data_IF_222555717522
#
_entry.id   IF_222555717522
#
_cell.length_a   1.000
_cell.length_b   1.000
_cell.length_c   1.000
_cell.angle_alpha   90.00
_cell.angle_beta   90.00
_cell.angle_gamma   90.00
#
_symmetry.space_group_name_H-M   'P 1'
#
loop_
_entity.id
_entity.type
_entity.pdbx_description
1 polymer ?
#
# COMPACT_ATOMS: atom_id res chain seq x y z
N UNK A 1 -47.83 5.03 -3.01
CA UNK A 1 -47.41 5.22 -4.60
C UNK A 1 -46.15 4.00 -4.84
N UNK A 2 -46.57 2.55 -4.86
CA UNK A 2 -45.04 2.15 -5.03
C UNK A 2 -44.26 2.49 -6.51
N UNK A 3 -42.98 2.87 -6.25
CA UNK A 3 -42.06 3.12 -7.30
C UNK A 3 -42.12 1.57 -8.06
N UNK A 4 -42.37 0.97 -8.97
CA UNK A 4 -41.90 -0.16 -9.94
C UNK A 4 -40.97 0.03 -10.21
N UNK A 5 -39.61 -0.73 -9.42
CA UNK A 5 -38.43 -0.90 -9.83
C UNK A 5 -38.42 -1.20 -11.98
N UNK A 6 -38.34 -0.55 -12.83
CA UNK A 6 -37.98 -1.02 -13.78
C UNK A 6 -36.25 -1.78 -14.22
N UNK A 7 -36.93 -2.80 -14.40
CA UNK A 7 -35.96 -3.80 -14.33
C UNK A 7 -35.10 -3.57 -15.66
N UNK A 8 -35.05 -2.70 -16.79
CA UNK A 8 -34.27 -2.54 -17.86
C UNK A 8 -32.86 -1.85 -17.26
N UNK A 9 -32.50 -2.31 -16.34
CA UNK A 9 -30.79 -2.30 -16.45
C UNK A 9 -29.82 -2.36 -17.49
N UNK A 10 -29.66 -1.34 -18.31
CA UNK A 10 -29.08 -1.12 -19.18
C UNK A 10 -27.52 -1.71 -19.00
N UNK A 11 -27.05 -2.78 -19.70
CA UNK A 11 -25.70 -3.60 -19.37
C UNK A 11 -24.70 -2.60 -19.31
N UNK A 12 -23.72 -2.33 -19.19
CA UNK A 12 -22.74 -1.11 -19.40
C UNK A 12 -21.93 -1.73 -20.93
N UNK A 13 -22.18 -0.64 -21.60
CA UNK A 13 -21.39 -0.82 -22.84
C UNK A 13 -19.91 -1.30 -22.92
N UNK A 14 -19.22 -0.58 -21.71
CA UNK A 14 -18.38 -0.76 -21.26
C UNK A 14 -17.30 -2.47 -20.57
N UNK A 15 -18.60 -3.27 -20.47
CA UNK A 15 -18.12 -4.71 -20.00
C UNK A 15 -16.81 -5.64 -21.96
N UNK A 16 -17.14 -4.86 -22.69
CA UNK A 16 -15.89 -5.01 -23.61
C UNK A 16 -14.94 -5.25 -23.10
N UNK A 17 -14.16 -3.71 -22.43
CA UNK A 17 -12.92 -3.75 -22.32
C UNK A 17 -12.70 -4.18 -20.11
N UNK A 18 -13.66 -4.34 -19.81
CA UNK A 18 -13.68 -4.99 -18.26
C UNK A 18 -12.20 -6.13 -18.13
N UNK A 19 -12.36 -7.52 -19.19
CA UNK A 19 -11.92 -8.34 -19.06
C UNK A 19 -9.92 -7.77 -19.23
N UNK A 20 -9.88 -6.98 -19.83
CA UNK A 20 -8.60 -6.00 -20.51
C UNK A 20 -8.30 -5.29 -18.73
N UNK A 21 -8.89 -4.08 -18.48
CA UNK A 21 -8.59 -3.31 -17.35
C UNK A 21 -8.81 -4.26 -16.44
N UNK A 22 -9.39 -5.67 -16.03
CA UNK A 22 -9.22 -6.32 -15.18
C UNK A 22 -7.95 -7.19 -14.70
N UNK A 23 -7.19 -7.12 -16.12
CA UNK A 23 -6.07 -7.89 -15.94
C UNK A 23 -4.74 -6.58 -16.12
N UNK A 24 -4.71 -5.58 -15.80
CA UNK A 24 -3.67 -4.60 -15.67
C UNK A 24 -3.04 -4.68 -15.01
N UNK A 25 -1.68 -4.38 -14.63
CA UNK A 25 -0.95 -4.29 -13.43
C UNK A 25 -1.00 -3.73 -12.42
N UNK A 26 -1.96 -2.40 -12.66
CA UNK A 26 -2.43 -1.36 -11.70
C UNK A 26 -3.06 -2.19 -10.42
N UNK A 27 -3.74 -3.03 -10.48
CA UNK A 27 -4.52 -3.53 -9.56
C UNK A 27 -3.79 -5.12 -8.24
N UNK A 28 -2.07 -4.93 -9.10
CA UNK A 28 -1.51 -5.47 -7.84
C UNK A 28 -0.11 -4.04 -8.02
N UNK A 29 -0.73 -2.86 -7.62
CA UNK A 29 0.31 -2.11 -7.45
C UNK A 29 0.26 -1.77 -5.43
N UNK A 30 1.54 -1.45 -5.29
CA UNK A 30 2.20 -1.80 -4.00
C UNK A 30 1.20 -0.63 -2.98
N UNK A 31 0.81 0.09 -3.59
CA UNK A 31 -0.01 1.38 -3.04
C UNK A 31 -1.65 0.78 -2.13
N UNK A 32 -2.06 -0.08 -3.08
CA UNK A 32 -3.35 -0.25 -3.58
C UNK A 32 -3.53 -1.91 -2.45
N UNK A 33 -2.51 -2.72 -2.89
CA UNK A 33 -2.31 -3.56 -1.71
C UNK A 33 -1.95 -2.84 -0.16
N UNK A 34 -1.22 -2.21 0.22
CA UNK A 34 -1.31 -1.46 1.09
C UNK A 34 -2.15 -0.77 2.23
N UNK A 35 -3.40 -0.09 1.05
CA UNK A 35 -4.41 0.38 1.67
C UNK A 35 -5.48 -1.17 1.49
N UNK A 36 -5.58 -2.44 1.03
CA UNK A 36 -5.85 -3.29 0.89
C UNK A 36 -5.84 -4.27 2.39
N UNK A 37 -4.31 -4.32 2.81
CA UNK A 37 -3.62 -4.93 4.27
C UNK A 37 -3.90 -4.07 5.16
N UNK A 38 -4.52 -2.75 4.90
CA UNK A 38 -5.01 -1.68 6.55
C UNK A 38 -2.95 -1.54 6.79
N UNK A 39 -1.97 -1.28 5.53
CA UNK A 39 -0.50 -1.08 6.16
C UNK A 39 -0.22 0.35 6.70
N UNK A 40 -1.22 1.50 6.04
CA UNK A 40 -1.15 2.55 5.99
C UNK A 40 -1.84 3.70 6.80
N UNK A 41 -1.08 4.42 7.62
CA UNK A 41 -1.31 5.19 8.19
C UNK A 41 -2.24 6.59 8.02
N UNK A 42 -3.15 7.36 8.77
CA UNK A 42 -4.01 8.51 8.52
C UNK A 42 -2.94 9.41 8.14
N UNK A 43 -1.41 9.61 8.34
CA UNK A 43 -0.55 10.44 7.74
C UNK A 43 -0.20 9.68 6.43
N UNK A 44 -0.03 8.93 6.31
CA UNK A 44 0.40 8.59 4.63
C UNK A 44 -1.08 8.34 4.11
N UNK A 45 -1.94 8.54 4.07
CA UNK A 45 -3.29 8.86 3.39
C UNK A 45 -3.22 10.23 3.33
N UNK A 46 -2.88 10.70 4.02
CA UNK A 46 -3.15 12.32 3.69
C UNK A 46 -1.84 12.95 3.33
N UNK A 47 -0.69 12.23 2.91
CA UNK A 47 0.56 12.95 1.71
C UNK A 47 -0.58 12.40 0.44
N UNK A 48 -0.60 11.38 0.40
CA UNK A 48 -1.36 10.40 -0.66
C UNK A 48 -2.45 11.42 -1.54
N UNK A 49 -3.41 11.79 -0.53
CA UNK A 49 -4.50 12.58 -1.21
C UNK A 49 -4.17 14.40 -1.41
N UNK A 50 -2.97 14.44 -0.81
CA UNK A 50 -2.48 15.66 -1.03
C UNK A 50 -1.65 16.17 -2.36
N UNK A 51 -1.13 15.11 -2.44
CA UNK A 51 -0.41 14.63 -3.73
C UNK A 51 -1.48 15.13 -5.11
N UNK A 52 -2.35 14.01 -4.99
CA UNK A 52 -3.57 13.45 -5.85
C UNK A 52 -4.35 15.19 -6.01
N UNK A 53 -4.46 15.98 -4.92
CA UNK A 53 -4.99 17.16 -5.29
C UNK A 53 -4.54 18.27 -6.42
N UNK A 54 -3.85 17.67 -6.73
CA UNK A 54 -2.81 18.40 -7.98
C UNK A 54 -3.35 18.21 -9.70
N UNK A 55 -3.41 16.45 -9.22
CA UNK A 55 -4.16 15.72 -10.65
C UNK A 55 -6.12 16.26 -10.66
N UNK A 56 -6.80 16.17 -9.36
CA UNK A 56 -7.78 16.89 -9.20
C UNK A 56 -8.21 17.96 -9.42
N UNK A 57 -7.92 18.93 -9.12
CA UNK A 57 -7.41 20.28 -9.06
C UNK A 57 -8.17 20.73 -10.92
N UNK A 58 -6.88 20.12 -11.42
CA UNK A 58 -6.82 20.49 -12.77
C UNK A 58 -7.77 18.84 -13.90
N UNK A 59 -8.62 18.50 -13.35
CA UNK A 59 -9.12 17.49 -13.88
C UNK A 59 -10.06 17.66 -14.98
N UNK A 60 -10.93 18.94 -14.70
CA UNK A 60 -11.41 19.96 -15.64
C UNK A 60 -10.46 19.89 -17.10
N UNK A 61 -9.46 20.10 -16.88
CA UNK A 61 -8.50 20.41 -18.38
C UNK A 61 -8.27 18.95 -18.72
N UNK A 62 -8.45 18.07 -18.53
CA UNK A 62 -8.39 16.74 -19.08
C UNK A 62 -9.70 16.51 -20.23
N UNK A 63 -10.93 16.77 -19.12
CA UNK A 63 -12.14 16.64 -20.11
C UNK A 63 -12.09 17.66 -21.22
N UNK A 64 -11.61 19.11 -21.17
CA UNK A 64 -11.85 20.43 -21.74
C UNK A 64 -10.91 19.45 -22.99
N UNK A 65 -9.69 18.92 -23.02
CA UNK A 65 -8.34 18.59 -23.80
C UNK A 65 -9.28 17.23 -24.69
N UNK A 66 -10.21 16.44 -24.12
CA UNK A 66 -11.13 15.54 -25.21
C UNK A 66 -12.26 16.24 -25.76
N UNK A 67 -12.63 17.36 -25.67
CA UNK A 67 -13.56 18.46 -25.52
C UNK A 67 -13.05 18.49 -26.93
N UNK A 68 -11.56 18.90 -27.46
CA UNK A 68 -11.01 20.16 -28.44
C UNK A 68 -11.02 18.74 -29.32
N UNK A 69 -10.66 17.80 -29.06
CA UNK A 69 -10.84 16.44 -30.11
C UNK A 69 -12.15 15.71 -30.67
N UNK A 70 -12.94 15.84 -30.29
CA UNK A 70 -14.44 15.54 -30.11
C UNK A 70 -14.94 16.64 -31.19
N UNK A 71 -15.29 15.73 -32.59
CA UNK A 71 -15.94 16.57 -33.76
C UNK A 71 -17.63 16.73 -33.51
N UNK A 72 -18.17 15.88 -32.55
CA UNK A 72 -19.33 15.56 -32.52
C UNK A 72 -19.96 16.97 -31.97
N UNK A 73 -20.97 17.14 -32.34
CA UNK A 73 -21.65 18.59 -31.50
C UNK A 73 -22.39 17.83 -29.76
N UNK A 74 -22.79 16.95 -30.11
CA UNK A 74 -23.58 16.47 -29.39
C UNK A 74 -23.10 15.69 -28.24
N UNK A 75 -21.82 15.01 -29.07
CA UNK A 75 -20.82 14.78 -27.39
C UNK A 75 -19.88 15.46 -26.99
N UNK A 76 -19.75 16.99 -27.31
CA UNK A 76 -19.22 17.94 -26.43
C UNK A 76 -20.47 18.59 -25.29
N UNK A 77 -21.75 18.66 -26.11
CA UNK A 77 -22.54 18.77 -25.05
C UNK A 77 -22.92 17.81 -23.77
N UNK A 78 -22.45 16.58 -23.94
CA UNK A 78 -22.67 15.84 -22.72
C UNK A 78 -20.79 15.93 -22.16
N UNK A 79 -19.80 16.28 -22.79
CA UNK A 79 -18.82 16.58 -22.00
C UNK A 79 -18.63 18.24 -21.11
N UNK A 80 -20.02 19.16 -22.01
CA UNK A 80 -19.89 20.50 -21.07
C UNK A 80 -20.97 19.93 -20.06
N UNK A 81 -21.53 19.27 -19.72
CA UNK A 81 -22.19 18.61 -18.58
C UNK A 81 -21.71 17.90 -17.83
N UNK A 82 -20.62 17.16 -17.83
CA UNK A 82 -19.54 16.46 -16.92
C UNK A 82 -18.43 17.93 -16.93
N UNK A 83 -18.18 18.61 -17.26
CA UNK A 83 -17.61 20.02 -16.59
C UNK A 83 -18.16 21.24 -15.83
N UNK A 84 -19.64 21.14 -15.89
CA UNK A 84 -20.51 21.15 -15.35
C UNK A 84 -20.93 21.02 -13.72
N UNK A 85 -20.47 19.60 -13.72
CA UNK A 85 -21.12 18.72 -12.52
C UNK A 85 -19.57 18.45 -11.67
N UNK A 86 -18.29 18.68 -12.58
CA UNK A 86 -16.86 19.03 -11.95
C UNK A 86 -17.06 20.11 -11.21
N UNK A 87 -17.53 21.54 -11.99
CA UNK A 87 -17.63 22.55 -11.50
C UNK A 87 -18.35 22.70 -10.33
N UNK A 88 -19.48 22.23 -9.66
CA UNK A 88 -20.07 22.35 -8.62
C UNK A 88 -21.89 22.34 -8.93
N UNK A 89 -22.02 22.14 -10.19
CA UNK A 89 -22.97 22.38 -10.71
C UNK A 89 -23.66 23.98 -10.30
N UNK A 90 -24.97 24.14 -9.59
CA UNK A 90 -25.28 25.44 -9.44
C UNK A 90 -24.59 25.96 -8.75
N UNK A 91 -23.77 25.28 -7.43
CA UNK A 91 -23.07 25.86 -6.40
C UNK A 91 -21.79 25.76 -6.01
N UNK A 92 -21.31 26.76 -6.95
CA UNK A 92 -19.38 26.91 -6.97
C UNK A 92 -19.04 26.53 -5.81
N UNK A 93 -19.51 26.35 -4.80
CA UNK A 93 -18.79 26.20 -3.42
C UNK A 93 -18.96 24.81 -3.72
N UNK A 94 -19.39 23.65 -4.18
CA UNK A 94 -19.32 22.05 -4.25
C UNK A 94 -18.51 21.25 -5.41
N UNK A 95 -17.83 22.62 -6.55
CA UNK A 95 -16.73 21.94 -7.06
C UNK A 95 -15.74 20.65 -6.29
N UNK A 96 -15.51 19.78 -7.02
CA UNK A 96 -15.00 18.49 -6.60
C UNK A 96 -13.54 18.84 -5.60
N UNK A 97 -12.75 19.92 -6.63
CA UNK A 97 -11.58 20.65 -5.73
C UNK A 97 -11.94 21.16 -4.71
N UNK A 98 -13.21 22.10 -4.57
CA UNK A 98 -13.40 22.22 -3.08
C UNK A 98 -13.69 21.13 -2.20
N UNK A 99 -14.33 20.06 -2.48
CA UNK A 99 -14.70 19.00 -1.66
C UNK A 99 -13.38 18.27 -0.94
N UNK A 100 -12.40 17.95 -1.84
CA UNK A 100 -11.31 17.57 -1.60
C UNK A 100 -10.24 18.82 -1.05
N UNK A 101 -10.65 19.99 -0.79
CA UNK A 101 -9.61 21.10 0.10
C UNK A 101 -10.44 21.16 1.40
N UNK A 102 -11.72 21.05 1.27
CA UNK A 102 -12.42 20.94 2.94
C UNK A 102 -11.83 19.21 3.51
N UNK A 103 -11.55 18.06 2.99
CA UNK A 103 -11.48 16.74 2.88
C UNK A 103 -9.71 17.05 3.98
N UNK A 104 -9.21 17.95 2.74
CA UNK A 104 -7.69 18.16 3.30
C UNK A 104 -7.14 18.74 4.47
N UNK A 105 -7.93 19.66 4.56
CA UNK A 105 -8.27 20.60 5.74
C UNK A 105 -8.82 19.42 7.09
N UNK A 106 -9.88 19.11 6.99
CA UNK A 106 -10.84 18.73 8.10
C UNK A 106 -10.17 17.41 8.72
N UNK A 107 -9.73 16.45 7.53
CA UNK A 107 -9.10 15.00 7.97
C UNK A 107 -7.83 15.06 8.33
N UNK A 108 -6.83 16.06 7.76
CA UNK A 108 -5.40 15.36 7.68
C UNK A 108 -4.77 17.14 7.86
N UNK A 109 -5.76 18.33 8.00
CA UNK A 109 -4.43 19.51 8.78
C UNK A 109 -3.91 19.92 7.70
N UNK A 110 -4.09 20.00 6.47
CA UNK A 110 -3.88 20.91 5.39
C UNK A 110 -4.36 21.55 4.64
N UNK A 111 -4.55 23.05 5.54
CA UNK A 111 -5.11 24.31 4.88
C UNK A 111 -4.94 24.89 3.95
N UNK A 112 -3.46 25.20 3.71
CA UNK A 112 -3.90 25.31 2.23
C UNK A 112 -3.15 24.46 0.80
N UNK A 113 -3.74 23.87 0.90
CA UNK A 113 -3.05 22.54 -0.23
C UNK A 113 -3.16 23.53 -1.66
N UNK A 114 -3.34 24.71 -2.16
CA UNK A 114 -3.25 25.03 -3.47
C UNK A 114 -1.51 25.50 -3.43
N UNK A 115 -0.86 25.61 -2.36
CA UNK A 115 0.57 26.36 -2.30
C UNK A 115 0.95 25.15 -1.86
N UNK A 116 0.55 24.07 -1.82
CA UNK A 116 1.71 23.17 -1.36
C UNK A 116 2.33 22.42 -2.76
N UNK A 117 3.57 21.93 -2.07
CA UNK A 117 4.61 21.47 -2.49
C UNK A 117 4.15 19.95 -3.19
N UNK A 118 3.99 19.98 -5.09
CA UNK A 118 4.20 18.42 -5.03
C UNK A 118 5.35 17.81 -5.58
N UNK A 119 5.61 16.89 -5.43
CA UNK A 119 5.98 15.95 -6.42
C UNK A 119 6.72 15.87 -7.49
N UNK A 120 7.70 16.11 -8.01
CA UNK A 120 7.76 16.00 -9.83
C UNK A 120 6.77 14.84 -10.30
N UNK A 121 6.92 13.72 -9.57
CA UNK A 121 6.00 12.60 -10.16
C UNK A 121 4.74 12.72 -10.46
N UNK A 122 4.30 13.79 -9.60
CA UNK A 122 3.08 14.41 -9.74
C UNK A 122 2.58 15.29 -10.95
N UNK A 123 3.42 16.17 -10.81
CA UNK A 123 3.18 17.06 -12.24
C UNK A 123 3.74 16.31 -13.59
N UNK A 124 4.44 15.33 -13.40
CA UNK A 124 4.72 14.49 -14.27
C UNK A 124 3.39 13.81 -15.34
N UNK A 125 3.00 13.00 -13.67
CA UNK A 125 1.38 12.11 -14.09
C UNK A 125 0.24 12.96 -14.65
N UNK A 126 -0.05 14.39 -14.14
CA UNK A 126 -0.93 15.37 -14.86
C UNK A 126 -0.48 15.55 -15.99
N UNK A 127 0.61 16.31 -16.29
CA UNK A 127 1.18 16.89 -17.95
C UNK A 127 1.47 15.49 -18.73
N UNK A 128 1.44 14.15 -18.33
CA UNK A 128 1.72 13.20 -19.19
C UNK A 128 0.19 12.69 -20.03
N UNK A 129 -0.61 12.80 -19.27
CA UNK A 129 -2.30 12.30 -19.13
C UNK A 129 -2.76 13.72 -19.91
N UNK A 130 -2.52 14.81 -19.57
CA UNK A 130 -2.88 16.15 -20.45
C UNK A 130 -2.20 16.31 -21.81
N UNK A 131 -1.07 15.59 -22.17
CA UNK A 131 -0.04 15.82 -23.20
C UNK A 131 -0.88 14.25 -24.05
N UNK A 132 -1.25 13.25 -23.77
CA UNK A 132 -1.96 12.17 -24.30
C UNK A 132 -3.08 12.72 -24.94
N UNK A 133 -3.90 13.14 -23.74
CA UNK A 133 -5.66 13.80 -24.92
C UNK A 133 -5.00 14.96 -25.67
N UNK A 134 -4.41 16.15 -25.50
CA UNK A 134 -4.11 16.36 -26.47
C UNK A 134 -3.59 16.34 -28.14
N UNK A 135 -2.98 15.16 -28.43
CA UNK A 135 -2.06 14.76 -29.30
C UNK A 135 -3.09 13.05 -29.43
N UNK A 136 -3.95 12.80 -29.33
CA UNK A 136 -4.78 11.40 -29.62
C UNK A 136 -5.74 12.56 -29.98
N UNK A 137 -6.78 11.08 -31.48
CA UNK A 137 -7.73 11.16 -31.79
C UNK A 137 -8.86 11.20 -30.95
N UNK A 138 -10.31 11.36 -31.17
CA UNK A 138 -11.39 11.25 -30.42
C UNK A 138 -11.56 10.27 -29.35
N UNK A 139 -11.37 9.11 -30.37
CA UNK A 139 -11.24 7.38 -29.89
C UNK A 139 -10.31 7.57 -28.96
N UNK A 140 -9.18 7.38 -29.16
CA UNK A 140 -8.19 7.50 -28.03
C UNK A 140 -8.33 8.21 -27.10
N UNK A 141 -8.62 9.48 -27.29
CA UNK A 141 -8.57 10.50 -25.91
C UNK A 141 -9.87 9.73 -24.69
N UNK A 142 -11.41 9.54 -25.56
CA UNK A 142 -12.49 9.09 -24.91
C UNK A 142 -12.31 7.67 -24.38
N UNK A 143 -11.58 6.89 -24.64
CA UNK A 143 -10.71 5.50 -24.32
C UNK A 143 -10.04 5.84 -23.04
N UNK A 144 -8.97 6.28 -23.18
CA UNK A 144 -8.17 6.75 -21.94
C UNK A 144 -8.80 7.68 -20.78
N UNK A 145 -10.33 8.62 -21.01
CA UNK A 145 -10.77 8.95 -20.24
C UNK A 145 -11.83 7.91 -19.34
N UNK A 146 -12.80 7.63 -20.71
CA UNK A 146 -13.70 6.37 -19.99
C UNK A 146 -13.73 5.26 -19.48
N UNK A 147 -11.97 3.95 -20.16
CA UNK A 147 -12.16 2.99 -19.34
C UNK A 147 -11.71 3.25 -18.43
N UNK A 148 -9.94 4.30 -18.76
CA UNK A 148 -8.54 4.50 -18.09
C UNK A 148 -8.87 5.41 -17.16
N UNK A 149 -9.57 6.30 -16.64
CA UNK A 149 -9.60 7.21 -15.85
C UNK A 149 -10.80 7.07 -14.89
N UNK A 150 -12.12 7.35 -15.79
CA UNK A 150 -13.66 7.33 -14.94
C UNK A 150 -14.09 5.69 -14.55
N UNK A 151 -13.92 4.88 -15.56
CA UNK A 151 -14.15 3.90 -15.36
C UNK A 151 -13.80 2.91 -13.94
N UNK A 152 -12.79 3.42 -13.62
CA UNK A 152 -11.74 2.73 -12.56
C UNK A 152 -11.52 3.96 -11.10
N UNK A 153 -12.64 4.83 -11.13
CA UNK A 153 -12.86 5.65 -10.26
C UNK A 153 -13.11 5.22 -9.21
N UNK A 154 -14.63 4.56 -9.36
CA UNK A 154 -14.60 3.74 -7.58
C UNK A 154 -13.77 2.50 -7.53
N UNK A 155 -13.38 2.02 -7.78
CA UNK A 155 -12.58 0.63 -7.51
C UNK A 155 -11.63 1.30 -6.76
N UNK A 156 -10.85 2.04 -7.18
CA UNK A 156 -9.47 2.62 -7.13
C UNK A 156 -9.81 3.80 -5.56
N UNK A 157 -10.76 4.74 -5.57
CA UNK A 157 -11.74 5.45 -4.55
C UNK A 157 -12.11 3.94 -3.29
N UNK A 158 -12.16 3.08 -3.54
CA UNK A 158 -12.65 2.39 -2.70
C UNK A 158 -11.45 1.85 -1.56
N UNK A 159 -10.80 1.28 -2.48
CA UNK A 159 -9.15 1.19 -1.29
C UNK A 159 -9.08 2.14 -0.43
N UNK A 160 -9.36 2.93 -0.83
CA UNK A 160 -8.99 5.04 -0.25
C UNK A 160 -10.27 5.18 1.16
N UNK A 161 -11.23 4.97 0.77
CA UNK A 161 -12.49 5.17 1.37
C UNK A 161 -12.23 4.17 2.98
N UNK A 162 -12.37 2.77 2.10
CA UNK A 162 -12.16 1.50 2.85
C UNK A 162 -11.03 1.63 3.97
N UNK A 163 -9.52 2.18 3.58
CA UNK A 163 -8.55 2.30 4.60
C UNK A 163 -8.97 3.48 5.55
N UNK A 164 -9.30 4.62 5.25
CA UNK A 164 -9.80 5.71 6.04
C UNK A 164 -10.98 5.57 7.02
N UNK A 165 -11.54 4.79 6.87
CA UNK A 165 -12.96 4.47 7.46
C UNK A 165 -12.39 3.34 8.18
N UNK A 166 -11.79 2.63 8.01
CA UNK A 166 -11.07 1.20 9.22
C UNK A 166 -10.21 2.43 10.24
N UNK A 167 -9.62 3.34 9.95
CA UNK A 167 -8.79 4.35 10.80
C UNK A 167 -9.77 4.82 11.39
N UNK A 168 -10.92 5.03 11.50
CA UNK A 168 -12.01 5.87 12.42
C UNK A 168 -12.51 7.04 11.95
N UNK A 169 -11.87 7.57 10.97
CA UNK A 169 -12.47 8.84 9.71
C UNK A 169 -13.58 8.65 9.41
N UNK A 170 -14.51 9.34 10.13
CA UNK A 170 -15.66 9.66 9.70
C UNK A 170 -16.41 9.44 8.45
N UNK A 171 -17.02 9.26 7.74
CA UNK A 171 -17.58 8.97 6.00
C UNK A 171 -18.17 10.50 5.92
N UNK A 172 -18.64 11.07 6.71
CA UNK A 172 -19.21 12.68 6.06
C UNK A 172 -18.49 13.51 5.55
N UNK A 173 -16.94 13.04 6.54
CA UNK A 173 -15.50 13.78 6.27
C UNK A 173 -14.80 13.33 4.42
N UNK A 174 -15.30 12.70 4.25
CA UNK A 174 -14.81 11.75 3.11
C UNK A 174 -15.36 11.97 2.04
N UNK A 175 -16.49 12.58 1.64
CA UNK A 175 -17.95 13.47 0.49
C UNK A 175 -16.83 12.94 -1.09
N UNK A 176 -15.68 13.95 -0.84
CA UNK A 176 -15.28 13.87 -1.63
C UNK A 176 -14.75 12.38 -2.72
N UNK A 177 -14.71 11.28 -2.11
CA UNK A 177 -14.63 9.77 -2.33
C UNK A 177 -15.25 9.61 -2.69
N UNK A 178 -17.11 9.80 -1.82
CA UNK A 178 -18.43 9.03 -1.52
C UNK A 178 -18.80 9.56 -2.53
N UNK A 179 -18.94 10.77 -3.47
CA UNK A 179 -19.86 11.17 -4.67
C UNK A 179 -19.13 10.34 -5.92
N UNK A 180 -17.55 10.42 -6.15
CA UNK A 180 -17.03 9.46 -7.26
C UNK A 180 -17.38 7.79 -7.36
N UNK A 181 -17.61 7.83 -5.63
CA UNK A 181 -17.67 6.33 -5.71
C UNK A 181 -19.76 5.60 -5.76
N UNK A 182 -20.35 7.00 -5.36
CA UNK A 182 -21.47 6.60 -6.12
C UNK A 182 -22.37 7.16 -7.25
N UNK A 183 -21.51 7.85 -7.92
CA UNK A 183 -21.63 8.44 -9.18
C UNK A 183 -21.80 7.32 -10.83
N UNK A 184 -21.08 6.32 -10.10
CA UNK A 184 -19.68 5.77 -11.20
C UNK A 184 -21.01 4.64 -12.09
N UNK A 185 -22.14 5.00 -12.63
CA UNK A 185 -21.85 4.48 -14.29
C UNK A 185 -22.35 5.34 -15.32
N UNK A 186 -22.68 6.51 -15.21
CA UNK A 186 -23.26 7.25 -16.18
C UNK A 186 -21.85 8.55 -16.89
N UNK A 187 -21.14 9.11 -15.85
CA UNK A 187 -19.43 9.49 -16.94
C UNK A 187 -19.17 8.73 -17.52
N UNK A 188 -18.15 7.42 -16.94
CA UNK A 188 -17.82 6.91 -17.83
C UNK A 188 -18.35 6.30 -18.67
N UNK A 189 -19.87 5.78 -18.79
CA UNK A 189 -20.46 5.41 -20.11
C UNK A 189 -20.78 6.15 -21.08
N UNK A 190 -21.02 7.65 -20.73
CA UNK A 190 -21.00 8.78 -22.15
C UNK A 190 -19.88 8.73 -22.43
N UNK A 191 -18.47 9.02 -21.65
CA UNK A 191 -17.22 9.19 -22.32
C UNK A 191 -16.86 7.43 -23.09
N UNK A 192 -17.39 6.67 -22.73
CA UNK A 192 -17.07 5.21 -23.38
C UNK A 192 -17.76 5.30 -24.39
N UNK A 193 -19.36 5.84 -24.93
CA UNK A 193 -20.14 6.10 -25.97
C UNK A 193 -19.38 6.89 -26.90
N UNK A 194 -18.67 7.82 -26.70
CA UNK A 194 -18.11 8.68 -27.40
C UNK A 194 -16.97 8.01 -28.04
N UNK A 195 -16.27 7.31 -27.60
CA UNK A 195 -14.90 6.04 -28.24
C UNK A 195 -16.30 5.37 -29.49
N UNK A 196 -16.87 4.50 -28.82
CA UNK A 196 -17.87 3.76 -29.80
C UNK A 196 -18.39 4.28 -31.07
N UNK A 197 -18.82 5.03 -30.62
CA UNK A 197 -19.79 6.32 -31.57
C UNK A 197 -18.80 6.58 -32.74
N UNK A 198 -17.72 7.21 -32.61
CA UNK A 198 -16.73 7.35 -33.29
C UNK A 198 -15.98 5.66 -34.11
N UNK A 199 -15.74 5.13 -33.70
CA UNK A 199 -15.86 3.75 -34.46
C UNK A 199 -16.75 3.44 -35.57
N UNK A 200 -17.47 4.54 -35.61
CA UNK A 200 -18.64 4.10 -36.81
C UNK A 200 -19.07 2.77 -37.07
N UNK A 201 -19.23 1.81 -36.30
CA UNK A 201 -19.71 0.70 -36.23
C UNK A 201 -18.71 -0.28 -36.57
N UNK A 202 -17.33 -0.15 -36.80
CA UNK A 202 -16.13 -0.98 -37.01
C UNK A 202 -15.23 -1.26 -35.72
N UNK A 203 -15.80 -1.56 -34.53
CA UNK A 203 -15.02 -1.24 -33.36
C UNK A 203 -13.48 -2.52 -33.75
N UNK A 204 -13.78 -3.56 -34.22
CA UNK A 204 -12.92 -4.63 -33.88
C UNK A 204 -11.49 -3.72 -34.63
N UNK A 205 -11.59 -3.10 -36.03
CA UNK A 205 -10.86 -1.78 -36.35
C UNK A 205 -9.79 -1.18 -35.03
N UNK A 206 -10.51 -0.83 -34.32
CA UNK A 206 -9.92 0.24 -33.67
C UNK A 206 -9.94 -0.67 -32.24
N UNK A 207 -10.00 -1.89 -31.85
CA UNK A 207 -9.70 -2.15 -30.51
C UNK A 207 -8.63 -2.20 -29.99
N UNK A 208 -7.63 -2.43 -31.28
CA UNK A 208 -5.80 -2.17 -30.79
C UNK A 208 -6.15 -0.55 -30.14
N UNK A 209 -5.95 0.24 -30.57
CA UNK A 209 -5.85 1.81 -29.95
C UNK A 209 -6.76 1.94 -29.08
N UNK A 210 -8.00 1.52 -28.77
CA UNK A 210 -9.04 1.62 -27.93
C UNK A 210 -7.90 0.95 -26.46
N UNK A 211 -7.32 -0.03 -26.34
CA UNK A 211 -6.52 -1.09 -25.71
C UNK A 211 -5.51 -0.31 -25.26
N UNK A 212 -4.62 0.09 -26.38
CA UNK A 212 -3.49 1.03 -26.45
C UNK A 212 -3.47 1.95 -25.12
N UNK A 213 -4.74 2.70 -25.81
CA UNK A 213 -4.93 4.47 -24.50
C UNK A 213 -5.55 3.79 -22.87
N UNK A 214 -6.04 2.57 -22.91
CA UNK A 214 -6.77 2.44 -21.67
C UNK A 214 -5.38 1.97 -20.60
N UNK A 215 -4.30 0.94 -21.50
CA UNK A 215 -3.38 0.66 -21.24
C UNK A 215 -2.43 1.76 -20.59
N UNK A 216 -2.09 2.83 -21.24
CA UNK A 216 -1.47 4.13 -21.13
C UNK A 216 -1.78 4.33 -20.10
N UNK A 217 -3.75 5.14 -19.87
CA UNK A 217 -4.13 5.96 -18.68
C UNK A 217 -3.63 4.97 -16.94
N UNK A 218 -3.98 3.53 -17.45
CA UNK A 218 -3.53 2.86 -16.33
C UNK A 218 -2.18 2.86 -15.93
N UNK A 219 -1.17 2.48 -16.98
CA UNK A 219 -0.03 2.66 -16.70
C UNK A 219 0.41 3.94 -16.36
N UNK A 220 0.00 5.41 -16.52
CA UNK A 220 0.51 6.46 -16.12
C UNK A 220 0.28 6.25 -14.28
N UNK A 221 -1.17 5.63 -14.07
CA UNK A 221 -1.24 5.76 -12.66
C UNK A 221 -1.20 4.98 -11.77
N UNK A 222 -0.08 3.64 -12.67
CA UNK A 222 0.48 2.53 -11.49
C UNK A 222 1.82 3.31 -11.51
N UNK A 223 2.62 3.86 -12.41
CA UNK A 223 3.78 4.65 -12.11
C UNK A 223 3.54 5.77 -11.31
N UNK A 224 2.93 6.71 -10.98
CA UNK A 224 2.28 7.45 -10.06
C UNK A 224 1.95 6.92 -8.50
N UNK A 225 1.27 5.94 -8.72
CA UNK A 225 1.03 5.66 -7.47
C UNK A 225 2.64 4.57 -6.65
N UNK A 226 3.04 4.00 -7.54
CA UNK A 226 4.77 3.66 -7.27
C UNK A 226 5.22 4.42 -6.80
N UNK A 227 5.57 5.75 -7.39
CA UNK A 227 6.05 6.97 -6.30
C UNK A 227 5.54 7.17 -5.40
N UNK A 228 4.44 7.21 -5.25
CA UNK A 228 3.61 7.93 -3.64
C UNK A 228 4.14 6.97 -2.51
N UNK A 229 3.70 5.48 -3.10
CA UNK A 229 4.40 4.48 -2.09
C UNK A 229 5.78 4.30 -1.36
N UNK A 230 6.27 4.49 -2.74
CA UNK A 230 8.12 4.79 -2.19
C UNK A 230 8.08 6.14 -1.58
N UNK A 231 7.71 6.95 -1.38
CA UNK A 231 7.83 8.14 -0.69
C UNK A 231 7.23 7.59 1.00
N UNK A 232 6.17 7.71 0.53
CA UNK A 232 6.07 7.25 1.79
C UNK A 232 6.63 5.98 2.73
N UNK A 233 7.12 4.67 2.14
CA UNK A 233 8.08 4.22 2.82
C UNK A 233 9.39 4.79 2.86
N UNK A 234 9.95 5.49 2.28
CA UNK A 234 10.89 5.72 2.76
C UNK A 234 11.06 6.74 3.74
N UNK A 235 9.93 7.88 3.80
CA UNK A 235 9.73 8.73 5.15
C UNK A 235 9.31 8.07 6.74
N UNK A 236 9.20 6.39 6.48
CA UNK A 236 9.16 5.71 7.75
C UNK A 236 11.06 5.59 8.25
N UNK A 237 11.60 5.61 7.36
CA UNK A 237 13.48 5.10 7.47
C UNK A 237 13.78 6.78 7.69
N UNK A 238 13.65 7.79 7.78
CA UNK A 238 14.05 9.21 7.81
C UNK A 238 14.41 8.94 9.63
N UNK A 239 13.99 8.66 10.43
CA UNK A 239 14.11 8.26 11.96
C UNK A 239 15.51 7.66 12.02
N UNK A 240 15.91 6.70 11.54
CA UNK A 240 16.83 5.82 11.34
C UNK A 240 18.57 6.64 10.41
N UNK A 241 18.01 7.33 10.12
CA UNK A 241 18.91 8.09 9.07
C UNK A 241 19.40 9.36 9.77
N UNK A 242 17.99 10.09 10.57
CA UNK A 242 18.25 11.10 10.83
C UNK A 242 19.39 11.32 11.74
N UNK A 243 19.65 10.20 12.89
CA UNK A 243 20.88 10.78 13.90
C UNK A 243 22.43 10.26 12.87
N UNK A 244 22.26 9.51 11.73
CA UNK A 244 23.37 9.09 11.02
C UNK A 244 23.82 10.46 10.31
N UNK A 245 22.67 10.98 9.73
CA UNK A 245 23.11 12.59 9.08
C UNK A 245 23.38 13.46 9.75
N UNK A 246 22.90 13.76 10.92
CA UNK A 246 23.14 14.79 12.31
C UNK A 246 24.09 14.27 13.14
N UNK A 247 24.94 13.15 12.43
CA UNK A 247 25.49 12.77 13.55
C UNK A 247 25.46 12.87 15.12
N UNK A 248 23.90 12.27 16.06
CA UNK A 248 23.90 12.48 16.84
C UNK A 248 23.60 10.76 17.72
N UNK A 249 23.87 10.97 19.10
CA UNK A 249 23.43 9.69 19.65
C UNK A 249 22.09 9.47 19.41
N UNK A 250 21.78 7.97 19.46
CA UNK A 250 20.02 8.33 19.22
C UNK A 250 19.42 7.63 21.00
N UNK A 251 20.14 7.68 21.73
CA UNK A 251 20.08 7.50 23.07
C UNK A 251 20.74 8.41 23.96
N UNK A 252 20.29 8.76 25.44
CA UNK A 252 20.96 9.07 26.11
C UNK A 252 22.25 8.26 26.60
N UNK A 253 23.24 8.50 26.95
CA UNK A 253 24.56 7.49 27.33
C UNK A 253 24.34 7.38 29.14
N UNK A 254 23.51 8.01 29.53
CA UNK A 254 23.34 7.61 30.93
C UNK A 254 22.19 6.62 30.86
N UNK A 255 21.41 6.30 30.38
CA UNK A 255 20.28 5.40 29.71
C UNK A 255 20.94 4.11 29.27
N UNK A 256 22.23 3.90 29.42
CA UNK A 256 23.04 2.56 28.68
C UNK A 256 23.50 1.60 30.10
N UNK A 257 22.96 0.79 29.80
CA UNK A 257 23.03 -0.60 31.03
C UNK A 257 23.62 -1.46 30.77
N UNK A 258 24.21 -2.32 31.58
CA UNK A 258 24.81 -4.00 31.83
C UNK A 258 23.41 -4.53 31.61
N UNK A 259 23.62 -5.81 30.41
CA UNK A 259 22.53 -6.80 30.57
C UNK A 259 23.34 -8.38 30.78
N UNK A 260 22.39 -8.48 32.00
CA UNK A 260 22.77 -9.93 32.42
C UNK A 260 21.85 -11.09 31.38
N UNK A 261 22.49 -11.97 30.10
CA UNK A 261 22.02 -12.67 29.75
C UNK A 261 21.13 -13.81 30.07
N UNK A 262 20.19 -13.55 31.24
CA UNK A 262 19.45 -14.24 31.74
C UNK A 262 18.41 -14.05 31.49
N UNK A 263 17.19 -15.29 31.47
CA UNK A 263 15.84 -15.69 30.89
C UNK A 263 14.62 -14.18 31.53
N UNK A 264 15.26 -14.05 33.15
CA UNK A 264 14.40 -13.53 33.94
C UNK A 264 14.95 -11.95 33.76
N UNK A 265 15.98 -11.53 33.00
CA UNK A 265 16.50 -10.14 32.92
C UNK A 265 15.87 -9.75 31.62
N UNK A 266 15.37 -10.59 30.77
CA UNK A 266 14.27 -10.02 29.70
C UNK A 266 13.01 -10.08 30.02
N UNK A 267 11.87 -9.64 28.79
CA UNK A 267 10.82 -9.50 28.53
C UNK A 267 10.43 -10.85 28.11
N UNK A 268 8.97 -11.41 28.23
CA UNK A 268 9.06 -12.69 28.03
C UNK A 268 8.36 -12.27 26.65
N UNK A 269 8.96 -12.72 25.28
CA UNK A 269 7.97 -12.31 23.56
C UNK A 269 7.67 -13.13 23.68
N UNK A 270 8.23 -14.82 23.52
CA UNK A 270 6.86 -15.79 23.18
C UNK A 270 7.77 -17.43 23.95
N UNK A 271 6.73 -18.05 23.99
CA UNK A 271 7.17 -19.90 24.01
C UNK A 271 5.88 -20.41 23.06
N UNK A 272 6.46 -21.75 23.02
CA UNK A 272 5.24 -22.59 22.35
C UNK A 272 6.28 -24.07 23.16
N UNK A 273 4.57 -25.07 23.44
CA UNK A 273 5.18 -26.50 23.82
C UNK A 273 3.66 -27.45 23.14
N UNK A 274 4.53 -28.18 22.35
CA UNK A 274 3.81 -29.52 21.56
C UNK A 274 4.84 -30.40 21.55
N UNK A 275 4.25 -31.49 22.40
CA UNK A 275 4.70 -32.78 22.78
C UNK A 275 5.03 -33.46 21.81
N UNK A 276 3.92 -33.61 21.00
CA UNK A 276 4.06 -34.38 19.43
C UNK A 276 5.01 -34.10 18.63
N UNK A 277 5.69 -32.73 18.39
CA UNK A 277 6.92 -32.71 17.47
C UNK A 277 7.97 -32.43 18.22
N UNK A 278 7.60 -32.40 19.52
CA UNK A 278 9.35 -32.12 20.33
C UNK A 278 9.33 -30.66 20.31
N UNK A 279 8.51 -30.14 20.16
CA UNK A 279 8.59 -28.37 20.70
C UNK A 279 8.57 -27.79 21.25
N UNK A 280 9.25 -27.33 22.31
CA UNK A 280 9.46 -26.99 23.53
C UNK A 280 10.70 -25.86 23.48
N UNK A 281 10.10 -24.31 23.47
CA UNK A 281 11.12 -23.42 24.06
C UNK A 281 10.84 -21.94 24.52
N UNK A 282 11.30 -21.36 24.86
CA UNK A 282 11.05 -20.29 25.74
C UNK A 282 11.59 -19.04 24.33
N UNK A 283 11.25 -18.03 24.14
CA UNK A 283 11.97 -16.11 24.10
C UNK A 283 12.22 -15.30 24.83
N UNK A 284 13.13 -14.77 24.86
CA UNK A 284 13.24 -13.55 25.99
C UNK A 284 13.02 -12.79 25.04
N UNK A 285 12.63 -11.14 25.03
CA UNK A 285 13.71 -10.35 24.90
C UNK A 285 14.09 -8.90 25.40
N UNK A 286 15.68 -8.75 25.63
CA UNK A 286 16.15 -7.62 25.90
C UNK A 286 16.08 -6.35 25.15
N UNK A 287 15.34 -5.60 26.23
CA UNK A 287 14.97 -3.74 25.34
C UNK A 287 16.27 -2.75 25.91
N UNK A 288 17.46 -3.37 25.20
CA UNK A 288 18.69 -2.45 25.25
C UNK A 288 18.57 -0.79 24.58
N UNK A 289 17.45 -0.82 24.29
CA UNK A 289 17.35 0.32 23.55
C UNK A 289 17.86 0.44 22.29
N UNK A 290 18.24 -0.13 21.86
CA UNK A 290 18.86 0.11 20.29
C UNK A 290 17.73 0.19 19.35
N UNK A 291 18.55 1.33 18.20
CA UNK A 291 17.94 1.72 17.58
C UNK A 291 17.33 0.32 16.23
N UNK A 292 18.20 -0.18 15.52
CA UNK A 292 17.94 -1.26 15.13
C UNK A 292 17.87 -2.71 15.15
N UNK A 293 18.95 -3.16 16.03
CA UNK A 293 19.47 -4.42 16.71
C UNK A 293 18.39 -4.66 17.89
N UNK A 294 17.91 -5.46 17.63
CA UNK A 294 16.97 -6.28 18.84
C UNK A 294 17.46 -7.78 19.50
N UNK A 295 18.60 -7.66 20.68
CA UNK A 295 18.74 -9.49 20.92
C UNK A 295 17.13 -10.03 21.70
N UNK A 296 17.59 -11.23 21.23
CA UNK A 296 16.45 -12.40 21.96
C UNK A 296 17.44 -13.53 22.75
N UNK A 297 16.82 -14.12 23.55
CA UNK A 297 17.53 -15.18 24.13
C UNK A 297 16.71 -16.51 23.98
N UNK A 298 17.05 -16.95 22.99
CA UNK A 298 16.18 -18.26 22.72
C UNK A 298 16.65 -19.71 23.73
N UNK A 299 15.85 -20.09 24.07
CA UNK A 299 16.02 -21.60 24.81
C UNK A 299 15.54 -22.76 24.47
N UNK A 300 15.82 -23.63 24.62
CA UNK A 300 15.43 -25.36 24.18
C UNK A 300 15.91 -26.49 25.49
N UNK A 301 14.96 -26.87 25.83
CA UNK A 301 15.30 -27.91 26.28
C UNK A 301 15.90 -28.59 25.65
N UNK A 302 16.59 -30.08 26.41
CA UNK A 302 16.83 -31.17 25.64
C UNK A 302 16.12 -31.79 25.16
N UNK A 303 17.00 -32.64 23.96
CA UNK A 303 15.68 -33.12 23.36
C UNK A 303 14.54 -32.81 21.78
N UNK A 304 14.51 -31.14 22.62
CA UNK A 304 13.17 -30.47 22.25
C UNK A 304 13.91 -29.01 20.62
N UNK A 305 12.82 -28.79 20.13
CA UNK A 305 13.41 -28.18 19.12
C UNK A 305 12.14 -26.78 19.08
N UNK A 306 12.79 -25.83 18.43
CA UNK A 306 11.70 -24.58 17.98
C UNK A 306 10.57 -24.87 16.65
N UNK A 307 9.87 -24.09 16.45
CA UNK A 307 9.06 -23.92 15.27
C UNK A 307 9.63 -23.84 13.88
N UNK A 308 9.70 -24.39 12.76
CA UNK A 308 10.03 -23.61 11.76
C UNK A 308 9.52 -22.62 11.20
N UNK A 309 9.83 -21.54 10.89
CA UNK A 309 9.46 -20.49 10.31
C UNK A 309 10.45 -19.44 9.57
N UNK A 310 10.19 -18.32 8.61
CA UNK A 310 10.69 -17.57 8.38
C UNK A 310 10.13 -16.16 8.58
N UNK A 311 11.64 -14.95 8.47
CA UNK A 311 11.04 -13.71 8.96
C UNK A 311 11.85 -12.92 7.70
N UNK A 312 11.21 -11.61 7.89
CA UNK A 312 11.99 -10.43 7.36
C UNK A 312 13.55 -9.58 7.97
N UNK A 313 13.50 -10.32 9.14
CA UNK A 313 14.95 -9.57 9.72
C UNK A 313 15.68 -10.52 9.34
N UNK A 314 17.14 -10.53 9.69
CA UNK A 314 18.17 -11.38 9.86
C UNK A 314 18.72 -12.08 10.80
N UNK A 315 18.90 -12.88 10.79
CA UNK A 315 19.48 -12.80 12.67
C UNK A 315 20.56 -13.68 12.69
N UNK A 316 21.72 -13.17 13.39
CA UNK A 316 22.60 -13.75 14.12
C UNK A 316 22.63 -14.81 14.63
N UNK A 317 22.83 -15.91 14.89
CA UNK A 317 22.87 -16.71 16.28
C UNK A 317 24.25 -17.49 16.92
N UNK A 318 24.26 -16.47 17.93
CA UNK A 318 25.42 -16.74 18.58
C UNK A 318 25.01 -17.85 19.90
N UNK A 319 25.81 -18.98 19.87
CA UNK A 319 25.60 -20.28 20.74
C UNK A 319 26.26 -19.95 22.31
N UNK A 320 25.27 -19.49 23.24
CA UNK A 320 25.73 -18.96 24.61
C UNK A 320 26.55 -20.60 25.43
N UNK A 321 25.22 -21.50 25.35
CA UNK A 321 25.63 -22.87 25.78
C UNK A 321 24.88 -24.33 25.45
N UNK A 322 24.97 -25.41 25.25
CA UNK A 322 24.37 -26.45 24.97
C UNK A 322 25.08 -26.69 23.31
N UNK A 323 24.94 -28.10 22.70
CA UNK A 323 24.86 -28.22 21.78
C UNK A 323 23.58 -28.54 20.60
N UNK A 324 23.46 -28.39 19.90
CA UNK A 324 22.33 -28.04 18.87
C UNK A 324 22.56 -27.92 17.02
N UNK A 325 21.91 -28.33 16.22
CA UNK A 325 21.58 -28.16 14.63
C UNK A 325 20.64 -26.57 14.53
N UNK A 326 21.24 -26.05 13.74
CA UNK A 326 20.62 -25.33 13.36
C UNK A 326 20.05 -25.69 11.43
N UNK A 327 18.62 -25.55 10.97
CA UNK A 327 18.25 -26.21 9.78
C UNK A 327 17.99 -24.52 9.37
N UNK A 328 18.24 -24.74 8.05
CA UNK A 328 18.11 -23.96 6.84
C UNK A 328 18.14 -24.11 5.52
N UNK A 329 16.52 -24.16 5.09
CA UNK A 329 16.14 -24.31 3.89
C UNK A 329 16.50 -26.12 4.06
N UNK A 330 17.78 -25.98 2.96
CA UNK A 330 18.17 -27.55 2.84
C UNK A 330 19.51 -28.38 3.59
N UNK A 331 19.64 -27.13 4.36
CA UNK A 331 21.02 -27.56 4.87
C UNK A 331 21.16 -27.24 6.58
N UNK A 332 21.84 -28.09 7.22
CA UNK A 332 21.66 -28.38 8.26
C UNK A 332 23.29 -28.01 8.85
N UNK A 333 23.62 -27.24 9.99
CA UNK A 333 24.59 -26.35 10.47
C UNK A 333 24.79 -27.42 12.15
N UNK A 334 25.42 -27.98 12.07
CA UNK A 334 25.84 -28.15 14.18
C UNK A 334 26.46 -27.05 13.96
N UNK A 335 25.83 -26.96 15.73
CA UNK A 335 26.68 -25.87 16.73
C UNK A 335 26.65 -26.40 18.21
N UNK A 336 27.52 -25.32 18.81
CA UNK A 336 28.39 -25.43 20.17
C UNK A 336 28.28 -24.33 20.61
N UNK A 337 28.54 -23.97 21.87
CA UNK A 337 29.15 -23.43 22.79
C UNK A 337 30.35 -22.45 21.84
N UNK A 338 30.22 -20.86 21.69
CA UNK A 338 31.03 -20.38 21.03
C UNK A 338 31.05 -19.96 19.56
N UNK A 339 30.14 -20.75 18.89
CA UNK A 339 30.06 -20.71 17.79
C UNK A 339 29.02 -19.90 16.71
N UNK A 340 28.39 -19.26 15.91
CA UNK A 340 27.71 -18.00 15.27
C UNK A 340 27.35 -18.68 13.80
N UNK A 341 26.40 -18.54 14.13
CA UNK A 341 25.19 -19.12 12.98
C UNK A 341 24.62 -17.81 11.99
N UNK A 342 24.69 -17.75 11.04
CA UNK A 342 23.76 -16.26 10.22
C UNK A 342 22.72 -17.08 9.59
N UNK A 343 20.97 -16.45 9.80
CA UNK A 343 20.01 -16.55 9.50
C UNK A 343 19.45 -15.67 8.19
N UNK A 344 19.38 -15.89 7.14
CA UNK A 344 19.11 -14.72 6.02
C UNK A 344 17.71 -14.59 6.06
N UNK A 345 17.08 -13.31 5.55
CA UNK A 345 15.94 -12.95 5.52
C UNK A 345 15.31 -14.20 4.70
N UNK A 346 13.72 -14.72 4.99
CA UNK A 346 13.22 -15.34 4.03
C UNK A 346 13.43 -16.58 4.04
N UNK A 347 14.79 -17.03 4.68
CA UNK A 347 14.81 -18.63 4.50
C UNK A 347 14.40 -19.06 5.85
N UNK A 348 13.47 -20.58 5.67
CA UNK A 348 12.82 -21.17 6.31
C UNK A 348 13.66 -21.78 7.25
N UNK A 349 13.77 -21.78 8.78
CA UNK A 349 14.82 -22.16 9.48
C UNK A 349 13.82 -22.48 11.35
N UNK A 350 14.49 -23.48 11.63
CA UNK A 350 14.28 -23.74 13.16
C UNK A 350 15.76 -24.08 13.64
N UNK A 351 15.66 -24.31 14.83
CA UNK A 351 16.72 -24.72 15.78
C UNK A 351 16.44 -26.16 16.53
N UNK A 352 17.14 -26.92 16.78
CA UNK A 352 16.96 -28.16 17.37
C UNK A 352 18.08 -28.35 19.08
N UNK A 353 17.71 -29.12 19.71
CA UNK A 353 19.21 -29.46 20.64
C UNK A 353 19.17 -30.66 20.34
N UNK A 354 20.06 -31.27 20.84
CA UNK A 354 21.04 -32.44 20.52
C UNK A 354 22.14 -32.77 21.40
N UNK A 355 22.15 -31.94 22.25
CA UNK A 355 22.91 -32.19 23.59
C UNK A 355 22.18 -32.64 24.75
N UNK A 356 23.40 -32.33 25.74
CA UNK A 356 22.62 -33.18 27.05
C UNK A 356 22.10 -32.15 28.23
N UNK A 357 22.78 -30.79 27.71
CA UNK A 357 22.26 -29.79 28.58
C UNK A 357 20.99 -28.37 27.68
N UNK A 358 20.77 -27.53 28.33
CA UNK A 358 19.67 -26.42 27.48
C UNK A 358 20.37 -25.82 26.50
N UNK A 359 20.12 -26.09 25.32
CA UNK A 359 20.21 -24.74 24.39
C UNK A 359 20.38 -23.51 24.51
N UNK A 360 20.98 -22.96 24.85
CA UNK A 360 20.75 -21.22 24.95
C UNK A 360 21.51 -20.45 23.51
N UNK A 361 20.69 -19.54 23.20
CA UNK A 361 21.06 -19.15 21.69
C UNK A 361 20.69 -17.32 22.05
N UNK A 362 21.40 -16.63 21.82
CA UNK A 362 21.44 -15.56 21.61
C UNK A 362 21.36 -15.02 19.85
N UNK A 363 19.82 -14.79 19.91
CA UNK A 363 19.76 -14.18 18.41
C UNK A 363 19.66 -12.91 18.36
N UNK A 364 21.01 -11.85 17.94
CA UNK A 364 20.90 -10.47 17.24
C UNK A 364 20.26 -10.40 16.20
N UNK A 365 19.08 -9.58 15.86
CA UNK A 365 18.23 -9.51 14.60
C UNK A 365 18.27 -7.70 14.49
N UNK A 366 18.01 -7.47 12.68
CA UNK A 366 17.83 -6.02 12.69
C UNK A 366 16.14 -5.70 12.75
N UNK A 367 15.30 -6.52 14.06
CA UNK A 367 14.16 -6.24 13.93
C UNK A 367 13.65 -4.63 14.19
N UNK A 368 14.54 -4.04 14.83
CA UNK A 368 14.32 -2.72 14.80
C UNK A 368 14.50 -1.80 13.58
N UNK A 369 14.78 -1.97 12.31
CA UNK A 369 14.42 -1.58 11.46
C UNK A 369 13.92 -1.98 10.69
N UNK A 370 13.67 -3.58 10.25
CA UNK A 370 12.68 -4.16 9.84
C UNK A 370 11.10 -4.29 10.02
N UNK A 371 10.62 -3.95 11.33
CA UNK A 371 9.59 -4.03 12.21
C UNK A 371 8.89 -2.24 11.25
N UNK A 372 9.40 -0.78 10.99
CA UNK A 372 8.96 0.01 10.14
C UNK A 372 8.69 -0.33 8.62
N UNK A 373 8.55 -1.60 8.32
CA UNK A 373 8.13 -2.10 7.26
C UNK A 373 6.64 -2.89 7.65
N UNK A 374 5.77 -2.42 6.59
CA UNK A 374 4.28 -3.14 6.42
C UNK A 374 4.64 -4.71 7.06
N UNK A 375 3.22 -4.92 7.73
CA UNK A 375 3.33 -6.65 7.62
C UNK A 375 4.87 -7.39 8.83
N UNK A 376 5.76 -6.21 9.55
CA UNK A 376 6.52 -6.60 10.13
C UNK A 376 6.50 -6.54 12.00
N UNK A 377 5.67 -7.24 12.29
CA UNK A 377 5.45 -7.47 13.81
C UNK A 377 5.69 -8.40 14.44
N UNK A 378 6.01 -8.60 15.76
CA UNK A 378 6.75 -9.22 16.58
C UNK A 378 5.72 -11.22 16.22
N UNK A 379 4.46 -10.82 15.94
CA UNK A 379 3.90 -11.98 15.77
C UNK A 379 3.58 -12.47 14.38
N UNK A 380 4.04 -11.55 12.93
CA UNK A 380 3.86 -12.19 11.91
C UNK A 380 4.13 -12.74 11.36
N UNK A 381 5.39 -13.64 11.92
CA UNK A 381 5.86 -14.80 11.10
C UNK A 381 5.86 -16.34 12.07
N UNK A 382 4.72 -16.18 13.06
CA UNK A 382 4.32 -18.22 13.48
C UNK A 382 3.18 -17.85 13.61
N UNK A 383 3.04 -19.26 13.44
CA UNK A 383 1.83 -19.99 13.14
C UNK A 383 0.84 -20.79 14.61
N UNK A 384 1.41 -20.31 15.65
CA UNK A 384 0.45 -20.49 17.45
C UNK A 384 1.16 -19.35 17.76
N UNK A 385 -0.14 -18.26 17.87
CA UNK A 385 -0.09 -16.95 18.73
C UNK A 385 -0.72 -17.77 20.03
N UNK A 386 0.30 -17.93 21.53
CA UNK A 386 -0.37 -17.51 22.75
C UNK A 386 0.16 -16.34 22.99
N UNK A 387 -0.46 -15.40 22.89
CA UNK A 387 0.12 -14.53 23.72
C UNK A 387 0.10 -14.79 25.43
N UNK A 388 1.07 -14.75 26.26
CA UNK A 388 1.38 -14.30 26.99
C UNK A 388 0.72 -13.44 27.61
N UNK A 389 -0.66 -13.47 28.15
CA UNK A 389 -0.98 -12.08 29.32
C UNK A 389 -0.46 -11.63 30.78
#
# INVERSE_FOLDING_TARGET
MELQRNNDTVQRIGNRFEAFVSKHAIWQNPLLKACQNNELSQADYGYIIAQHFYYSKGFTRLIAALMVNCDDDKFRAELSQNLWEEAGEEDSTERHSNLLRKMLSNVFGVNDPDNSQFQDYTLHYFEDCLHFLKHSNCIGGAAFLGWGTEGVVAEIYSYLFNGLTQLGVNEQELAYLSIHMECDDEHAAVIENIALSQCNGDLDKHSHEIEAAIDRALTLRDRYFTALYRDITKVKLNPLMDNILKKAAYRNIDDVCAYSLKQSSGDALYNNKENSSNINFTVSRFNIGSEVMDPRLLEIPQGCKNEQHQHAHESIFYILSGAGRVHLGTRTIEMQAGDLVYVPRWIKHYSENIGNEKLRVLALTDFGLTKLFPQNTDFSYRKKIAAIT
#
